data_IF_312771838914
#
_entry.id   IF_312771838914
#
_cell.length_a   1.000
_cell.length_b   1.000
_cell.length_c   1.000
_cell.angle_alpha   90.00
_cell.angle_beta   90.00
_cell.angle_gamma   90.00
#
_symmetry.space_group_name_H-M   'P 1'
#
loop_
_entity.id
_entity.type
_entity.pdbx_description
1 polymer ?
#
# COMPACT_ATOMS: atom_id res chain seq x y z
N UNK A 1 -6.42 -16.12 11.68
CA UNK A 1 -5.85 -15.71 10.42
C UNK A 1 -4.86 -15.04 10.61
N UNK A 2 -3.34 -14.56 10.20
CA UNK A 2 -2.40 -13.25 10.13
C UNK A 2 -3.29 -12.74 8.78
N UNK A 3 -3.71 -11.50 9.10
CA UNK A 3 -3.88 -10.33 8.18
C UNK A 3 -2.63 -10.03 7.13
N UNK A 4 -2.97 -9.61 6.52
CA UNK A 4 -2.24 -9.10 5.05
C UNK A 4 -1.89 -7.39 5.10
N UNK A 5 -0.91 -7.65 5.71
CA UNK A 5 -0.28 -6.17 5.16
C UNK A 5 0.68 -5.46 3.99
N UNK A 6 0.15 -4.90 2.81
CA UNK A 6 1.11 -4.84 2.05
C UNK A 6 2.22 -4.04 2.24
N UNK A 7 2.37 -3.09 2.74
CA UNK A 7 3.77 -2.14 3.10
C UNK A 7 4.45 -2.46 4.27
N UNK A 8 3.43 -3.09 5.11
CA UNK A 8 4.47 -4.70 6.05
C UNK A 8 5.57 -5.20 5.75
N UNK A 9 4.38 -6.27 4.50
CA UNK A 9 5.53 -7.27 3.97
C UNK A 9 6.57 -6.22 2.97
N UNK A 10 6.26 -5.53 2.18
CA UNK A 10 7.45 -4.83 1.37
C UNK A 10 8.75 -4.10 1.99
N UNK A 11 8.12 -3.52 3.45
CA UNK A 11 8.92 -3.06 4.19
C UNK A 11 10.26 -4.24 4.67
N UNK A 12 9.95 -5.56 4.83
CA UNK A 12 10.37 -7.04 5.22
C UNK A 12 11.57 -7.30 3.76
N UNK A 13 10.33 -7.79 2.41
CA UNK A 13 11.14 -7.43 1.36
C UNK A 13 12.03 -6.78 1.07
N UNK A 14 12.25 -5.42 1.43
CA UNK A 14 13.39 -4.64 0.58
C UNK A 14 14.40 -4.26 1.75
N UNK A 15 13.74 -5.22 3.13
CA UNK A 15 15.12 -5.13 3.72
C UNK A 15 16.07 -6.25 3.84
N UNK A 16 15.23 -7.76 3.41
CA UNK A 16 16.15 -8.77 3.22
C UNK A 16 16.82 -8.55 1.69
N UNK A 17 16.47 -7.33 1.00
CA UNK A 17 17.09 -7.58 -0.39
C UNK A 17 18.08 -6.68 -0.43
N UNK A 18 18.33 -5.70 0.98
CA UNK A 18 19.01 -4.63 1.14
C UNK A 18 20.42 -5.28 2.01
N UNK A 19 19.73 -6.75 2.31
CA UNK A 19 21.22 -7.15 3.02
C UNK A 19 21.89 -8.46 2.44
N UNK A 20 20.95 -8.49 1.68
CA UNK A 20 21.75 -9.74 0.45
C UNK A 20 22.26 -9.12 -0.76
N UNK A 21 22.59 -7.94 -0.77
CA UNK A 21 23.09 -7.10 -1.79
C UNK A 21 24.32 -7.50 -1.98
N UNK A 22 25.26 -7.68 -3.06
CA UNK A 22 26.91 -7.46 -3.28
C UNK A 22 26.89 -6.12 -2.64
N UNK A 23 28.34 -5.75 -2.08
CA UNK A 23 29.01 -4.98 -1.22
C UNK A 23 29.10 -3.82 -1.87
N UNK A 24 29.01 -3.99 -3.99
CA UNK A 24 28.69 -2.50 -4.62
C UNK A 24 27.75 -2.06 -5.26
N UNK A 25 26.83 -2.50 -4.71
CA UNK A 25 25.36 -1.53 -4.79
C UNK A 25 25.17 -0.26 -4.44
N UNK A 26 25.34 0.40 -5.97
CA UNK A 26 25.36 1.82 -5.55
C UNK A 26 23.87 2.36 -5.51
N UNK A 27 23.08 3.45 -4.69
CA UNK A 27 21.89 4.07 -4.74
C UNK A 27 22.16 5.22 -5.68
N UNK A 28 21.82 5.35 -6.74
CA UNK A 28 21.36 6.85 -7.65
C UNK A 28 23.24 6.77 -8.18
N UNK A 29 24.19 5.51 -8.42
CA UNK A 29 25.66 5.86 -8.65
C UNK A 29 26.47 6.58 -7.56
N UNK A 30 25.98 7.22 -6.38
CA UNK A 30 26.34 7.77 -5.49
C UNK A 30 26.58 5.83 -4.78
N UNK A 31 28.20 6.22 -4.02
CA UNK A 31 28.27 4.88 -2.79
C UNK A 31 27.92 5.67 -1.42
N UNK A 32 26.68 5.51 -1.08
CA UNK A 32 26.12 5.62 0.35
C UNK A 32 25.96 4.42 0.47
N UNK A 33 26.26 3.95 1.90
CA UNK A 33 25.97 3.05 2.85
C UNK A 33 25.70 3.30 4.07
N UNK A 34 24.38 3.38 4.12
CA UNK A 34 23.52 3.18 5.20
C UNK A 34 24.05 2.26 6.17
N UNK A 35 23.91 1.73 7.02
CA UNK A 35 23.46 0.67 8.27
C UNK A 35 22.17 0.14 7.83
N UNK A 36 22.02 -1.22 8.36
CA UNK A 36 20.98 -1.57 8.15
C UNK A 36 18.92 -0.67 9.19
N UNK A 37 19.77 -0.53 10.05
CA UNK A 37 18.86 -0.01 10.71
C UNK A 37 18.44 1.94 10.32
N UNK A 38 19.64 2.24 9.65
CA UNK A 38 19.09 3.34 8.81
C UNK A 38 18.58 3.64 7.78
N UNK A 39 18.35 2.37 7.00
CA UNK A 39 17.94 1.48 5.91
C UNK A 39 16.50 1.58 5.93
N UNK A 40 16.51 0.84 7.13
CA UNK A 40 15.07 0.47 7.79
C UNK A 40 14.19 1.64 8.24
N UNK A 41 14.41 2.83 8.86
CA UNK A 41 14.38 3.80 9.46
C UNK A 41 13.88 4.52 8.03
N UNK A 42 14.56 4.37 7.05
CA UNK A 42 14.12 5.21 5.58
C UNK A 42 13.18 4.71 4.92
N UNK A 43 13.08 3.57 5.27
CA UNK A 43 11.27 2.44 4.43
C UNK A 43 10.49 2.88 5.81
N UNK A 44 10.69 2.88 6.45
CA UNK A 44 9.41 2.97 7.90
C UNK A 44 8.99 4.58 7.54
N UNK A 45 9.70 5.10 6.59
CA UNK A 45 9.24 6.95 6.32
C UNK A 45 7.88 7.05 5.34
N UNK A 46 7.30 5.73 4.72
CA UNK A 46 6.30 5.37 3.87
C UNK A 46 4.79 5.72 5.00
N UNK A 47 5.34 5.48 6.04
CA UNK A 47 4.21 5.71 7.31
C UNK A 47 4.14 6.97 8.23
N UNK A 48 4.83 7.76 7.63
CA UNK A 48 5.37 9.26 9.02
C UNK A 48 4.75 10.47 8.49
N UNK A 49 3.79 10.87 9.42
CA UNK A 49 2.35 11.80 8.89
C UNK A 49 1.40 11.03 8.60
N UNK A 50 1.18 9.68 8.63
CA UNK A 50 -0.20 9.07 8.02
C UNK A 50 0.18 7.98 9.77
N UNK A 51 0.21 7.31 10.07
CA UNK A 51 0.14 6.31 10.77
C UNK A 51 1.21 6.27 12.04
N UNK A 52 2.59 6.61 12.03
CA UNK A 52 3.82 6.34 12.58
C UNK A 52 4.75 7.63 12.89
N UNK A 53 4.30 7.83 14.27
CA UNK A 53 5.51 8.97 14.97
C UNK A 53 6.92 8.78 14.62
N UNK A 54 7.78 9.72 14.39
CA UNK A 54 9.30 9.54 14.58
C UNK A 54 10.10 9.06 15.86
N UNK A 55 9.09 8.73 16.97
CA UNK A 55 9.73 8.14 17.77
C UNK A 55 9.18 6.63 17.95
N UNK A 56 8.25 6.32 17.26
CA UNK A 56 7.94 4.76 16.75
C UNK A 56 8.69 4.49 16.07
N UNK A 57 9.21 5.16 14.54
CA UNK A 57 10.37 4.81 13.57
C UNK A 57 11.45 4.42 14.00
N UNK A 58 11.77 5.43 14.94
CA UNK A 58 12.93 4.93 15.86
C UNK A 58 13.20 4.02 16.85
N UNK A 59 12.31 3.43 17.41
CA UNK A 59 12.41 2.75 18.22
C UNK A 59 12.25 1.11 17.49
N UNK A 60 11.78 1.50 16.31
CA UNK A 60 11.17 0.07 15.52
C UNK A 60 12.69 -0.14 14.44
N UNK A 61 13.09 0.99 14.39
CA UNK A 61 14.54 0.70 14.14
C UNK A 61 15.90 0.62 14.45
N UNK A 62 15.43 0.68 16.17
CA UNK A 62 16.05 0.70 17.02
C UNK A 62 17.70 1.76 16.77
N UNK A 63 17.36 2.94 16.90
CA UNK A 63 17.39 4.47 16.44
C UNK A 63 17.70 4.94 17.93
N UNK A 64 18.69 5.91 18.40
CA UNK A 64 18.08 7.23 18.80
C UNK A 64 16.82 7.95 18.41
N UNK A 65 15.73 8.63 18.90
CA UNK A 65 14.97 9.38 18.21
C UNK A 65 15.71 10.66 17.39
N UNK A 66 16.99 10.87 18.25
CA UNK A 66 17.38 12.69 17.61
C UNK A 66 18.36 11.98 16.72
N UNK A 67 18.96 10.73 16.36
CA UNK A 67 19.38 10.19 15.21
C UNK A 67 18.73 10.34 13.89
N UNK A 68 17.51 9.64 14.18
CA UNK A 68 16.56 9.61 12.95
C UNK A 68 15.96 11.13 12.84
N UNK A 69 15.79 12.27 13.41
CA UNK A 69 15.93 13.35 13.53
C UNK A 69 16.84 13.71 12.32
N UNK A 70 18.01 13.80 12.91
CA UNK A 70 19.36 14.22 12.36
C UNK A 70 19.69 13.63 10.80
N UNK A 71 18.93 12.32 10.89
CA UNK A 71 19.18 11.85 9.54
C UNK A 71 18.11 12.47 8.57
N UNK A 72 16.90 13.12 8.84
CA UNK A 72 15.69 14.34 8.01
C UNK A 72 16.71 15.20 7.75
N UNK A 73 17.34 15.93 8.47
CA UNK A 73 18.17 16.84 7.47
C UNK A 73 19.52 16.38 6.53
N UNK A 74 19.75 15.33 6.46
CA UNK A 74 21.20 15.03 5.52
C UNK A 74 20.18 14.42 3.94
N UNK A 75 20.82 15.12 2.74
CA UNK A 75 20.49 15.21 2.19
C UNK A 75 20.90 13.13 1.14
N UNK A 76 21.35 13.34 2.02
CA UNK A 76 21.46 11.61 1.17
C UNK A 76 20.53 10.55 1.79
N UNK A 77 19.70 10.75 2.91
CA UNK A 77 19.22 10.01 3.59
C UNK A 77 18.09 10.29 3.20
N UNK A 78 17.25 11.52 2.83
CA UNK A 78 15.52 11.92 2.20
C UNK A 78 15.97 11.25 0.99
N UNK A 79 16.88 11.39 0.25
CA UNK A 79 17.05 10.91 -1.25
C UNK A 79 16.86 9.20 -1.55
N UNK A 80 16.96 8.46 -0.25
CA UNK A 80 16.91 7.35 0.02
C UNK A 80 15.42 7.52 0.38
N UNK A 81 14.96 8.25 0.95
CA UNK A 81 13.34 7.85 1.59
C UNK A 81 12.63 7.73 0.13
N UNK A 82 12.97 9.19 -0.50
CA UNK A 82 12.11 9.26 -1.54
C UNK A 82 12.41 8.30 -2.52
N UNK A 83 13.48 8.14 -2.82
CA UNK A 83 13.32 6.27 -3.59
C UNK A 83 13.17 5.23 -3.43
N UNK A 84 13.03 5.68 -1.80
CA UNK A 84 12.06 3.77 -1.07
C UNK A 84 10.83 4.15 -1.72
N UNK A 85 9.90 5.31 -0.85
CA UNK A 85 8.60 5.66 -1.47
C UNK A 85 8.10 5.31 -3.02
N UNK A 86 9.10 5.93 -3.95
CA UNK A 86 8.97 5.53 -5.26
C UNK A 86 8.44 4.23 -5.66
N UNK A 87 9.45 3.62 -5.42
CA UNK A 87 10.05 2.03 -5.87
C UNK A 87 8.50 1.01 -4.70
N UNK A 88 8.34 1.49 -3.48
CA UNK A 88 7.09 1.12 -2.61
C UNK A 88 5.96 1.11 -3.32
N UNK A 89 5.71 2.34 -4.02
CA UNK A 89 4.56 2.87 -4.71
C UNK A 89 4.63 2.14 -6.10
N UNK A 90 5.36 1.54 -6.46
CA UNK A 90 5.38 1.37 -7.98
C UNK A 90 5.23 -0.24 -7.55
N UNK A 91 5.92 -1.03 -7.08
CA UNK A 91 5.19 -2.39 -6.25
C UNK A 91 3.81 -2.46 -5.58
N UNK A 92 3.18 -1.73 -5.39
CA UNK A 92 2.52 -1.75 -4.51
C UNK A 92 1.34 -1.20 -5.71
N UNK A 93 1.66 -0.71 -6.39
CA UNK A 93 0.56 -1.04 -7.51
C UNK A 93 0.21 -2.00 -8.31
N UNK A 94 1.69 -2.81 -8.70
CA UNK A 94 1.64 -3.98 -9.31
C UNK A 94 1.10 -5.16 -8.12
N UNK A 95 1.18 -5.20 -6.78
CA UNK A 95 0.56 -5.92 -6.29
C UNK A 95 -0.87 -5.91 -6.65
N UNK A 96 -1.42 -5.09 -6.49
CA UNK A 96 -2.70 -4.64 -6.38
C UNK A 96 -3.60 -5.12 -7.72
N UNK A 97 -2.63 -5.44 -9.38
CA UNK A 97 -3.00 -5.70 -10.20
C UNK A 97 -2.81 -7.23 -10.27
N UNK A 98 -2.11 -7.65 -9.76
CA UNK A 98 -1.87 -9.26 -9.85
C UNK A 98 -2.13 -9.80 -8.94
N UNK A 99 -2.26 -10.00 -7.47
CA UNK A 99 -2.73 -10.57 -7.06
C UNK A 99 -3.85 -10.83 -6.11
N UNK A 100 -4.44 -11.80 -6.45
CA UNK A 100 -6.09 -11.83 -5.84
C UNK A 100 -5.83 -11.80 -4.29
N UNK A 101 -6.62 -11.19 -3.66
CA UNK A 101 -6.57 -11.12 -2.01
C UNK A 101 -8.11 -11.68 -1.37
N UNK A 102 -8.19 -12.30 -0.15
CA UNK A 102 -9.19 -12.24 0.37
C UNK A 102 -9.88 -11.13 0.16
N UNK A 103 -11.47 -11.14 0.35
CA UNK A 103 -11.70 -9.75 1.29
C UNK A 103 -11.24 -9.22 2.60
N UNK A 104 -10.84 -9.89 3.81
CA UNK A 104 -10.28 -9.66 4.97
C UNK A 104 -8.65 -9.12 4.93
N UNK A 105 -8.15 -9.63 3.53
CA UNK A 105 -7.00 -9.50 3.28
C UNK A 105 -7.07 -7.71 2.81
N UNK A 106 -8.00 -7.86 1.89
CA UNK A 106 -8.41 -6.33 1.16
C UNK A 106 -8.37 -5.21 1.91
N UNK A 107 -9.90 -5.25 3.18
CA UNK A 107 -10.04 -4.71 4.14
C UNK A 107 -8.42 -4.47 5.30
N UNK A 108 -7.77 -5.23 5.25
CA UNK A 108 -6.30 -5.17 5.84
C UNK A 108 -5.55 -3.84 4.86
N UNK A 109 -5.55 -4.47 3.95
CA UNK A 109 -4.49 -3.33 2.75
C UNK A 109 -5.09 -2.59 3.01
N UNK A 110 -6.26 -2.02 2.76
CA UNK A 110 -6.79 -0.74 2.56
C UNK A 110 -6.88 0.30 4.13
N UNK A 111 -7.06 -0.89 4.94
CA UNK A 111 -7.01 0.25 6.38
C UNK A 111 -5.53 0.69 6.15
N UNK A 112 -4.02 -0.31 5.82
CA UNK A 112 -2.57 0.11 6.06
C UNK A 112 -2.58 1.21 5.17
N UNK A 113 -3.53 1.05 4.11
CA UNK A 113 -3.09 1.79 3.25
C UNK A 113 -3.51 3.48 3.64
N UNK A 114 -4.52 3.81 4.15
CA UNK A 114 -5.02 4.80 5.36
C UNK A 114 -3.86 5.29 6.16
N UNK A 115 -2.91 4.78 6.52
CA UNK A 115 -1.62 5.09 7.27
C UNK A 115 -0.25 5.37 6.95
N UNK A 116 -0.58 5.21 5.68
CA UNK A 116 0.64 5.92 4.15
C UNK A 116 0.60 7.23 4.91
N UNK A 117 1.63 7.80 4.51
CA UNK A 117 1.99 9.63 4.38
C UNK A 117 1.03 9.73 2.74
N UNK A 118 0.72 10.84 2.90
CA UNK A 118 -0.07 11.53 1.85
C UNK A 118 0.41 11.55 0.64
N UNK A 119 1.80 12.01 0.23
CA UNK A 119 2.54 11.56 -0.94
C UNK A 119 2.87 10.17 -1.48
N UNK A 120 3.41 9.48 -0.58
CA UNK A 120 2.98 8.03 -0.75
C UNK A 120 1.45 7.50 -1.07
N UNK A 121 0.37 7.74 -0.27
CA UNK A 121 -1.04 7.60 -0.80
C UNK A 121 -1.70 7.99 -2.45
N UNK A 122 -1.00 9.23 -2.67
CA UNK A 122 -1.34 9.52 -3.76
C UNK A 122 -0.30 9.16 -5.07
N UNK A 123 1.03 8.96 -4.70
CA UNK A 123 1.78 8.26 -6.09
C UNK A 123 1.27 6.29 -6.18
N UNK A 124 0.36 6.18 -5.24
CA UNK A 124 -0.36 4.82 -5.28
C UNK A 124 -1.63 5.03 -5.80
N UNK A 125 -2.49 6.09 -5.06
CA UNK A 125 -4.09 6.10 -5.68
C UNK A 125 -4.15 6.76 -7.44
N UNK A 126 -3.27 7.76 -7.66
CA UNK A 126 -3.70 8.32 -8.68
C UNK A 126 -3.53 7.64 -9.89
N UNK A 127 -2.28 6.99 -10.16
CA UNK A 127 -2.19 5.68 -11.58
C UNK A 127 -3.45 4.51 -11.59
N UNK A 128 -3.79 4.12 -10.17
CA UNK A 128 -4.59 2.87 -10.04
C UNK A 128 -6.08 3.60 -10.13
N UNK A 129 -6.44 5.05 -9.68
CA UNK A 129 -8.23 5.42 -9.94
C UNK A 129 -7.68 5.76 -11.47
N UNK A 130 -6.69 6.19 -12.10
CA UNK A 130 -6.68 6.58 -14.28
C UNK A 130 -6.88 5.02 -14.57
N UNK A 131 -6.19 4.00 -14.43
CA UNK A 131 -6.45 2.68 -14.56
C UNK A 131 -7.89 1.93 -14.26
N UNK A 132 -8.41 2.70 -12.97
CA UNK A 132 -9.92 1.46 -12.57
C UNK A 132 -10.67 2.27 -13.96
N UNK A 133 -10.77 3.72 -14.16
CA UNK A 133 -11.26 4.62 -14.71
C UNK A 133 -11.26 3.93 -16.50
N UNK A 134 -10.39 3.72 -17.18
CA UNK A 134 -9.92 3.09 -18.50
C UNK A 134 -10.59 1.97 -18.39
N UNK A 135 -10.53 0.52 -17.46
CA UNK A 135 -11.15 -0.44 -17.41
C UNK A 135 -12.68 -0.44 -17.46
N UNK A 136 -13.05 0.18 -16.86
CA UNK A 136 -14.72 0.79 -16.80
C UNK A 136 -15.04 1.04 -18.06
N UNK A 137 -14.07 1.85 -18.73
CA UNK A 137 -14.91 2.63 -19.90
C UNK A 137 -14.41 1.22 -21.14
N UNK A 138 -13.82 0.58 -21.09
CA UNK A 138 -13.16 -0.60 -22.03
C UNK A 138 -14.40 -1.80 -21.43
N UNK A 139 -15.03 -1.99 -20.33
CA UNK A 139 -15.92 -2.94 -19.95
C UNK A 139 -17.62 -2.33 -19.99
N UNK A 140 -18.03 -0.96 -20.09
CA UNK A 140 -18.93 -0.48 -20.45
C UNK A 140 -19.37 -0.72 -22.21
N UNK A 141 -18.35 -0.49 -22.41
CA UNK A 141 -18.25 -0.24 -24.31
C UNK A 141 -18.60 -2.43 -25.22
N UNK A 142 -17.99 -3.06 -24.21
CA UNK A 142 -17.84 -4.77 -24.40
C UNK A 142 -19.68 -5.05 -24.24
N UNK A 143 -20.16 -4.51 -22.47
CA UNK A 143 -21.34 -4.53 -22.55
C UNK A 143 -22.25 -4.37 -23.55
N UNK A 144 -22.28 -3.10 -23.57
CA UNK A 144 -22.94 -2.37 -24.63
C UNK A 144 -22.94 -2.95 -25.76
N UNK A 145 -22.20 -3.67 -26.78
CA UNK A 145 -21.74 -3.87 -27.86
C UNK A 145 -22.34 -5.68 -27.26
N UNK A 146 -23.08 -5.63 -26.32
CA UNK A 146 -23.25 -7.37 -26.13
C UNK A 146 -22.27 -8.31 -26.11
N UNK A 147 -21.20 -8.00 -25.44
CA UNK A 147 -20.03 -8.62 -25.82
C UNK A 147 -19.53 -8.83 -24.07
N UNK A 148 -18.78 -10.17 -23.89
CA UNK A 148 -17.89 -10.48 -23.00
C UNK A 148 -16.78 -9.93 -22.70
N UNK A 149 -16.39 -8.54 -21.45
CA UNK A 149 -15.14 -8.09 -21.26
C UNK A 149 -14.03 -9.55 -21.55
N UNK A 150 -12.87 -9.28 -21.51
CA UNK A 150 -11.62 -10.11 -21.12
C UNK A 150 -11.88 -10.34 -20.05
N UNK A 151 -10.97 -11.56 -19.48
CA UNK A 151 -11.58 -12.02 -18.02
C UNK A 151 -9.94 -11.82 -16.95
N UNK A 152 -9.11 -11.02 -18.39
CA UNK A 152 -8.28 -10.56 -17.08
C UNK A 152 -8.45 -8.90 -16.98
N UNK A 153 -8.67 -8.07 -17.79
CA UNK A 153 -9.30 -7.16 -17.10
C UNK A 153 -10.67 -6.94 -16.25
N UNK A 154 -11.51 -7.59 -16.36
CA UNK A 154 -12.45 -8.42 -15.30
C UNK A 154 -11.74 -8.31 -14.06
N UNK A 155 -11.38 -9.15 -13.81
CA UNK A 155 -10.17 -9.73 -12.68
C UNK A 155 -9.48 -8.16 -11.91
N UNK A 156 -8.74 -7.41 -13.01
CA UNK A 156 -7.98 -6.25 -12.64
C UNK A 156 -9.30 -5.01 -11.81
N UNK A 157 -10.64 -4.92 -13.33
CA UNK A 157 -11.70 -4.14 -12.34
C UNK A 157 -11.65 -4.82 -11.08
N UNK A 158 -11.93 -5.98 -10.85
CA UNK A 158 -12.51 -6.38 -9.79
C UNK A 158 -11.57 -5.78 -8.26
N UNK A 159 -10.19 -6.58 -8.62
CA UNK A 159 -9.12 -5.89 -8.11
C UNK A 159 -9.24 -4.40 -7.67
N UNK A 160 -9.21 -4.02 -8.42
CA UNK A 160 -8.89 -2.02 -8.35
C UNK A 160 -10.69 -1.76 -7.55
N UNK A 161 -11.25 -2.29 -7.53
CA UNK A 161 -12.57 -1.69 -7.38
C UNK A 161 -12.81 -2.26 -6.20
N UNK A 162 -12.30 -3.13 -5.85
CA UNK A 162 -12.05 -3.45 -3.98
C UNK A 162 -11.45 -3.26 -3.16
N UNK A 163 -10.78 -2.72 -3.86
CA UNK A 163 -9.45 -1.90 -3.00
C UNK A 163 -9.70 -0.13 -2.89
N UNK A 164 -10.83 0.08 -4.13
CA UNK A 164 -11.10 1.62 -3.75
C UNK A 164 -12.63 2.21 -2.78
N UNK A 165 -13.49 0.66 -2.84
CA UNK A 165 -14.58 0.75 -2.23
C UNK A 165 -14.06 0.74 -0.51
N UNK A 166 -13.25 -0.38 -0.49
CA UNK A 166 -13.05 -0.05 1.15
C UNK A 166 -11.72 1.08 1.61
N UNK A 167 -10.68 1.47 0.66
CA UNK A 167 -10.42 2.91 1.38
C UNK A 167 -11.19 4.22 1.73
N UNK A 168 -12.30 3.83 0.75
CA UNK A 168 -13.43 5.07 0.33
C UNK A 168 -14.17 4.84 1.73
N UNK A 169 -14.50 3.62 1.80
CA UNK A 169 -15.69 3.57 2.99
C UNK A 169 -15.06 3.42 4.73
N UNK A 170 -13.28 3.35 4.52
CA UNK A 170 -12.61 3.78 5.80
C UNK A 170 -12.58 5.12 6.23
N UNK A 171 -11.74 5.75 4.81
CA UNK A 171 -11.65 7.51 5.17
C UNK A 171 -12.46 7.69 3.91
N UNK A 172 -13.83 8.66 3.62
CA UNK A 172 -14.00 9.14 2.32
C UNK A 172 -13.17 10.46 2.07
N UNK A 173 -13.18 10.11 0.72
CA UNK A 173 -12.71 11.62 -0.27
C UNK A 173 -13.29 12.11 -0.97
N UNK A 174 -13.10 12.98 -2.16
CA UNK A 174 -13.75 12.88 -3.67
C UNK A 174 -13.86 11.63 -4.33
N UNK A 175 -13.23 10.78 -4.41
CA UNK A 175 -12.76 9.38 -5.04
C UNK A 175 -14.18 8.78 -4.62
N UNK A 176 -14.94 8.77 -3.48
CA UNK A 176 -16.36 8.27 -3.35
C UNK A 176 -17.31 8.59 -4.03
N UNK A 177 -17.75 9.59 -5.08
CA UNK A 177 -18.34 10.04 -5.64
C UNK A 177 -18.53 9.26 -6.87
N UNK A 178 -17.19 9.08 -7.37
CA UNK A 178 -17.02 8.81 -8.40
C UNK A 178 -17.26 6.83 -8.51
N UNK A 179 -16.79 6.20 -7.28
CA UNK A 179 -17.47 5.47 -7.29
C UNK A 179 -18.75 4.64 -7.41
N UNK A 180 -19.55 6.01 -6.82
CA UNK A 180 -20.79 5.56 -6.24
C UNK A 180 -21.71 6.04 -7.65
N UNK A 181 -21.45 6.98 -8.45
CA UNK A 181 -21.67 7.22 -9.91
C UNK A 181 -21.61 6.30 -10.62
N UNK A 182 -20.67 6.05 -11.13
CA UNK A 182 -20.46 5.66 -11.99
C UNK A 182 -19.57 4.08 -11.78
N UNK A 183 -18.91 3.86 -10.77
CA UNK A 183 -18.26 2.48 -10.82
C UNK A 183 -19.52 1.48 -10.37
N UNK A 184 -20.22 1.41 -8.98
CA UNK A 184 -21.17 0.34 -8.48
C UNK A 184 -22.00 0.13 -9.10
N UNK A 185 -22.77 0.94 -10.15
CA UNK A 185 -23.48 0.28 -11.61
C UNK A 185 -22.84 -0.23 -12.50
N UNK A 186 -21.50 -0.37 -13.06
CA UNK A 186 -20.42 -0.48 -13.60
C UNK A 186 -20.72 -2.47 -12.88
N UNK A 187 -19.75 -2.34 -11.65
CA UNK A 187 -19.60 -3.19 -11.18
C UNK A 187 -20.62 -4.39 -11.00
N UNK A 188 -22.01 -4.09 -10.55
CA UNK A 188 -23.21 -4.96 -10.53
C UNK A 188 -23.61 -5.50 -11.66
N UNK A 189 -23.51 -4.93 -12.61
CA UNK A 189 -23.68 -5.65 -13.95
C UNK A 189 -22.44 -6.51 -14.47
N UNK A 190 -21.19 -6.07 -14.45
CA UNK A 190 -20.03 -7.14 -14.74
C UNK A 190 -19.51 -7.94 -14.09
N UNK A 191 -19.78 -7.93 -12.63
CA UNK A 191 -19.26 -8.89 -11.51
C UNK A 191 -20.69 -9.47 -11.17
N UNK A 192 -22.02 -9.10 -11.41
CA UNK A 192 -23.12 -9.88 -10.49
C UNK A 192 -23.22 -10.17 -9.25
N UNK A 193 -23.47 -11.03 -8.57
CA UNK A 193 -22.96 -11.62 -7.42
C UNK A 193 -22.60 -10.99 -6.20
N UNK A 194 -20.95 -11.48 -7.11
CA UNK A 194 -19.89 -11.41 -6.24
C UNK A 194 -19.54 -10.05 -5.57
N UNK A 195 -20.00 -8.64 -6.30
CA UNK A 195 -19.99 -7.53 -5.16
C UNK A 195 -20.80 -7.12 -4.45
N UNK A 196 -21.61 -7.89 -3.86
CA UNK A 196 -22.85 -7.54 -2.55
C UNK A 196 -21.66 -7.83 -1.33
N UNK A 197 -20.92 -9.02 -1.21
CA UNK A 197 -19.98 -8.32 -0.40
C UNK A 197 -19.19 -7.75 0.09
N UNK A 198 -18.80 -6.77 -1.22
CA UNK A 198 -17.94 -5.91 -1.29
C UNK A 198 -18.51 -4.92 -0.86
N UNK A 199 -19.75 -4.32 -0.87
CA UNK A 199 -20.79 -3.21 -1.22
C UNK A 199 -21.16 -3.23 0.35
N UNK A 200 -21.23 -4.27 1.26
CA UNK A 200 -22.07 -4.63 2.30
C UNK A 200 -20.96 -4.44 3.00
N UNK A 201 -19.45 -4.58 2.62
CA UNK A 201 -18.46 -4.12 4.13
C UNK A 201 -18.38 -2.99 4.37
N UNK A 202 -18.03 -2.78 5.93
CA UNK A 202 -18.31 -1.77 6.50
C UNK A 202 -17.04 -2.05 7.80
N UNK A 203 -15.94 -0.35 7.96
CA UNK A 203 -15.19 -0.69 8.61
C UNK A 203 -15.49 -0.62 10.54
N UNK A 204 -14.94 -2.17 11.23
CA UNK A 204 -15.57 -2.10 12.65
C UNK A 204 -14.64 -1.37 13.16
N UNK A 205 -15.20 0.07 13.45
CA UNK A 205 -14.62 0.41 14.24
C UNK A 205 -13.59 0.37 15.80
N UNK A 206 -14.10 -0.58 16.24
CA UNK A 206 -13.86 -1.42 17.48
C UNK A 206 -12.70 -2.18 17.18
N UNK A 207 -12.21 -2.39 16.10
CA UNK A 207 -11.46 -3.66 15.32
C UNK A 207 -9.84 -2.80 15.34
N UNK A 208 -10.56 -1.45 14.99
CA UNK A 208 -8.83 -0.36 14.22
C UNK A 208 -7.99 -0.67 15.17
N UNK A 209 -8.05 -0.25 16.73
CA UNK A 209 -6.63 -0.51 17.51
C UNK A 209 -5.80 -1.92 17.89
N UNK A 210 -6.20 -2.75 17.18
CA UNK A 210 -5.97 -4.06 17.30
C UNK A 210 -5.40 -4.14 16.18
N UNK A 211 -5.39 -4.21 15.28
CA UNK A 211 -4.85 -4.20 13.53
C UNK A 211 -3.91 -3.00 13.48
N UNK A 212 -4.14 -2.40 14.67
CA UNK A 212 -2.62 -1.46 14.38
C UNK A 212 -1.92 -2.11 15.06
N UNK A 213 -2.01 -2.97 16.36
CA UNK A 213 -0.96 -3.46 16.96
C UNK A 213 -0.78 -4.32 16.39
N UNK A 214 -1.33 -5.37 15.68
CA UNK A 214 -1.12 -6.39 14.39
C UNK A 214 0.37 -5.45 13.40
N UNK A 215 0.09 -5.20 13.46
CA UNK A 215 0.67 -3.96 12.19
C UNK A 215 2.17 -3.78 12.54
N UNK A 216 2.06 -3.37 13.84
CA UNK A 216 3.27 -2.96 14.84
C UNK A 216 4.24 -4.00 15.08
N UNK A 217 3.32 -5.53 15.48
CA UNK A 217 4.00 -6.59 15.60
C UNK A 217 4.31 -7.52 14.31
N UNK A 218 4.01 -6.72 13.23
CA UNK A 218 4.09 -7.95 11.86
C UNK A 218 5.34 -6.87 11.53
N UNK A 219 5.74 -5.46 11.15
CA UNK A 219 6.55 -4.83 11.20
C UNK A 219 7.68 -5.35 12.05
N UNK A 220 7.49 -5.48 13.66
CA UNK A 220 8.59 -5.74 14.23
C UNK A 220 9.32 -7.17 14.56
N UNK A 221 8.50 -7.81 13.38
CA UNK A 221 8.65 -9.54 14.12
C UNK A 221 9.63 -9.37 12.55
N UNK A 222 9.45 -9.03 11.24
CA UNK A 222 9.94 -8.64 10.03
C UNK A 222 12.04 -8.11 10.12
N UNK A 223 11.32 -7.32 11.43
CA UNK A 223 12.54 -5.91 11.75
C UNK A 223 13.71 -6.77 12.74
N UNK A 224 12.94 -7.70 13.49
CA UNK A 224 13.70 -8.71 14.60
C UNK A 224 14.39 -10.10 14.03
N UNK A 225 13.58 -10.56 12.70
CA UNK A 225 14.06 -11.68 12.02
C UNK A 225 15.42 -11.03 11.15
N UNK A 226 14.99 -10.11 11.29
CA UNK A 226 16.51 -8.97 10.30
C UNK A 226 17.06 -8.75 11.17
N UNK A 227 17.18 -8.16 12.62
CA UNK A 227 18.51 -7.14 12.89
C UNK A 227 19.20 -8.29 14.26
N UNK A 228 18.88 -10.03 14.14
CA UNK A 228 19.68 -10.65 14.72
C UNK A 228 20.71 -11.37 13.98
#
# INVERSE_FOLDING_TARGET
MRHTFLAARWVGEALERYRNRPPKATIKGKRIVFSERHYLAALLHIYVGGGLSLSQVANLARLPVEEVRFQRTQIDFLTLADYLKTKFSEWYREMLQLEDFSLDSYAAIAWEFNLLEEMVRSQVKIPLLHRLKILAYDIDDYLQGGKEPDEYDRRVFRRLFTFFQLIEAIRPTLTRRLLERDMIPLAQRSLGAEIEPILSWRPEEEKQPGLFSDLLMDIQEVTEKSLS
#
